data_IF_180162469239
#
_entry.id   IF_180162469239
#
_cell.length_a   1.000
_cell.length_b   1.000
_cell.length_c   1.000
_cell.angle_alpha   90.00
_cell.angle_beta   90.00
_cell.angle_gamma   90.00
#
_symmetry.space_group_name_H-M   'P 1'
#
loop_
_entity.id
_entity.type
_entity.pdbx_description
1 polymer ?
#
# COMPACT_ATOMS: atom_id res chain seq x y z
N UNK A 1 19.01 49.61 -46.76
CA UNK A 1 18.03 49.36 -45.75
C UNK A 1 17.12 47.75 -46.18
N UNK A 2 17.99 46.92 -45.21
CA UNK A 2 17.69 45.99 -45.15
C UNK A 2 16.44 45.81 -44.11
N UNK A 3 15.13 45.31 -44.37
CA UNK A 3 13.86 44.80 -43.71
C UNK A 3 14.33 43.25 -43.47
N UNK A 4 14.56 43.17 -42.11
CA UNK A 4 14.61 41.61 -41.93
C UNK A 4 12.86 40.99 -41.92
N UNK A 5 13.11 39.42 -42.47
CA UNK A 5 11.75 39.18 -42.39
C UNK A 5 11.44 38.39 -41.04
N UNK A 6 10.48 38.47 -40.15
CA UNK A 6 10.07 38.10 -38.98
C UNK A 6 9.47 36.66 -39.17
N UNK A 7 9.52 35.98 -38.47
CA UNK A 7 9.08 34.60 -38.55
C UNK A 7 7.76 34.55 -38.32
N UNK A 8 7.14 33.81 -39.34
CA UNK A 8 6.10 33.60 -39.60
C UNK A 8 5.30 33.26 -38.98
N UNK A 9 3.77 33.82 -38.13
CA UNK A 9 2.92 33.53 -37.02
C UNK A 9 2.29 32.22 -36.67
N UNK A 10 2.34 31.32 -38.13
CA UNK A 10 1.26 29.90 -37.29
C UNK A 10 2.10 29.37 -36.95
N UNK A 11 3.31 29.00 -37.05
CA UNK A 11 4.10 27.87 -36.06
C UNK A 11 4.38 28.44 -35.07
N UNK A 12 3.62 29.64 -34.39
CA UNK A 12 3.55 29.76 -32.77
C UNK A 12 2.50 29.69 -32.55
N UNK A 13 1.49 30.31 -33.13
CA UNK A 13 0.01 29.44 -32.94
C UNK A 13 -0.53 28.22 -32.81
N UNK A 14 0.44 27.34 -33.44
CA UNK A 14 -0.05 25.74 -33.48
C UNK A 14 0.54 25.13 -32.38
N UNK A 15 1.88 25.54 -32.16
CA UNK A 15 2.56 25.32 -30.70
C UNK A 15 1.58 25.82 -29.32
N UNK A 16 0.73 27.06 -29.21
CA UNK A 16 0.38 27.42 -27.97
C UNK A 16 -1.01 27.22 -27.92
N UNK A 17 -1.77 26.53 -29.46
CA UNK A 17 -3.13 25.95 -28.87
C UNK A 17 -2.92 24.33 -28.86
N UNK A 18 -1.41 23.84 -29.51
CA UNK A 18 -1.09 22.41 -28.90
C UNK A 18 -0.74 22.14 -27.37
N UNK A 19 -0.05 23.25 -26.80
CA UNK A 19 0.02 22.97 -25.52
C UNK A 19 -1.05 23.94 -24.53
N UNK A 20 -2.24 24.50 -25.07
CA UNK A 20 -2.95 24.75 -24.45
C UNK A 20 -4.12 23.61 -24.36
N UNK A 21 -4.26 22.55 -25.80
CA UNK A 21 -5.15 21.55 -25.64
C UNK A 21 -4.22 20.59 -24.72
N UNK A 22 -3.31 20.69 -24.57
CA UNK A 22 -2.49 19.08 -23.57
C UNK A 22 -2.96 19.80 -22.02
N UNK A 23 -2.58 21.19 -21.72
CA UNK A 23 -3.10 22.00 -20.45
C UNK A 23 -4.57 21.79 -20.29
N UNK A 24 -5.36 21.73 -20.81
CA UNK A 24 -6.56 21.52 -21.03
C UNK A 24 -7.05 20.02 -20.56
N UNK A 25 -6.49 19.30 -21.45
CA UNK A 25 -6.92 17.67 -20.89
C UNK A 25 -6.30 16.70 -19.79
N UNK A 26 -5.25 17.87 -18.80
CA UNK A 26 -4.80 17.14 -17.72
C UNK A 26 -5.47 17.47 -16.40
N UNK A 27 -6.20 18.40 -16.17
CA UNK A 27 -6.96 18.64 -15.33
C UNK A 27 -8.65 17.68 -15.51
N UNK A 28 -9.00 17.83 -17.14
CA UNK A 28 -9.86 16.87 -16.73
C UNK A 28 -9.66 15.57 -16.87
N UNK A 29 -8.53 14.83 -17.25
CA UNK A 29 -8.73 13.43 -16.99
C UNK A 29 -8.60 13.19 -15.67
N UNK A 30 -8.05 14.28 -14.56
CA UNK A 30 -7.34 13.48 -13.13
C UNK A 30 -9.28 13.72 -12.92
N UNK A 31 -10.29 14.72 -13.13
CA UNK A 31 -11.40 15.18 -12.66
C UNK A 31 -12.36 13.71 -12.65
N UNK A 32 -12.42 13.24 -14.69
CA UNK A 32 -12.86 12.13 -14.69
C UNK A 32 -12.92 10.77 -13.74
N UNK A 33 -11.09 10.79 -13.59
CA UNK A 33 -10.72 9.67 -12.87
C UNK A 33 -10.85 9.45 -11.35
N UNK A 34 -11.08 10.58 -10.71
CA UNK A 34 -11.39 11.08 -9.29
C UNK A 34 -13.33 10.28 -9.42
N UNK A 35 -14.29 10.68 -10.59
CA UNK A 35 -15.59 10.85 -10.43
C UNK A 35 -15.81 9.14 -10.70
N UNK A 36 -14.78 8.43 -11.79
CA UNK A 36 -14.60 7.42 -12.32
C UNK A 36 -14.38 6.19 -11.32
N UNK A 37 -13.43 6.62 -10.35
CA UNK A 37 -13.05 5.77 -8.92
C UNK A 37 -13.71 5.64 -7.94
N UNK A 38 -14.72 7.06 -7.99
CA UNK A 38 -15.84 6.87 -6.88
C UNK A 38 -17.15 6.10 -7.27
N UNK A 39 -17.40 6.04 -8.41
CA UNK A 39 -18.50 5.51 -9.84
C UNK A 39 -18.15 4.37 -9.93
N UNK A 40 -17.13 3.87 -10.36
CA UNK A 40 -16.38 2.62 -11.01
C UNK A 40 -16.36 1.86 -9.94
N UNK A 41 -15.61 2.01 -8.28
CA UNK A 41 -15.78 1.19 -7.60
C UNK A 41 -17.22 0.83 -6.68
N UNK A 42 -18.14 1.93 -6.73
CA UNK A 42 -19.29 1.69 -6.68
C UNK A 42 -20.02 0.70 -8.20
N UNK A 43 -19.58 0.73 -8.62
CA UNK A 43 -20.28 -0.17 -9.83
C UNK A 43 -19.31 -1.30 -10.25
N UNK A 44 -18.48 -1.69 -9.57
CA UNK A 44 -17.70 -2.56 -9.84
C UNK A 44 -16.04 -2.97 -10.91
N UNK A 45 -16.27 -1.91 -11.64
CA UNK A 45 -15.13 -1.15 -12.56
C UNK A 45 -13.80 -0.33 -11.72
N UNK A 46 -12.91 -1.33 -12.15
CA UNK A 46 -11.33 -0.64 -11.17
C UNK A 46 -10.71 -1.01 -11.81
N UNK A 47 -9.92 0.72 -12.20
CA UNK A 47 -8.52 1.22 -12.95
C UNK A 47 -7.52 0.65 -12.23
N UNK A 48 -7.23 0.32 -10.94
CA UNK A 48 -6.26 0.39 -9.93
C UNK A 48 -6.23 -1.03 -9.57
N UNK A 49 -5.14 -2.32 -10.66
CA UNK A 49 -5.36 -3.43 -10.22
C UNK A 49 -5.38 -3.90 -8.84
N UNK A 50 -4.84 -3.21 -7.54
CA UNK A 50 -4.69 -3.04 -5.95
C UNK A 50 -5.67 -3.89 -5.44
N UNK A 51 -7.19 -2.98 -5.97
CA UNK A 51 -8.56 -3.85 -5.39
C UNK A 51 -8.58 -4.79 -6.45
N UNK A 52 -8.28 -5.19 -7.46
CA UNK A 52 -8.69 -6.92 -8.21
C UNK A 52 -8.47 -7.94 -6.95
N UNK A 53 -9.21 -9.27 -7.19
CA UNK A 53 -9.15 -10.45 -7.21
C UNK A 53 -7.72 -11.25 -7.86
N UNK A 54 -7.31 -10.85 -8.80
CA UNK A 54 -6.27 -11.46 -9.58
C UNK A 54 -4.89 -10.32 -8.85
N UNK A 55 -4.65 -9.50 -8.42
CA UNK A 55 -3.61 -9.00 -7.53
C UNK A 55 -3.72 -9.60 -6.34
N UNK A 56 -5.24 -9.96 -6.02
CA UNK A 56 -4.97 -10.95 -4.33
C UNK A 56 -4.25 -12.23 -4.79
N UNK A 57 -4.76 -12.69 -6.00
CA UNK A 57 -4.37 -14.28 -6.43
C UNK A 57 -2.39 -13.82 -6.70
N UNK A 58 -2.38 -13.09 -7.19
CA UNK A 58 -1.06 -12.82 -7.61
C UNK A 58 -0.05 -12.41 -6.14
N UNK A 59 -0.59 -11.31 -5.46
CA UNK A 59 -0.09 -11.54 -3.35
C UNK A 59 0.36 -13.17 -3.49
N UNK A 60 -0.75 -13.76 -3.44
CA UNK A 60 -0.90 -15.28 -2.83
C UNK A 60 0.22 -16.21 -3.35
N UNK A 61 0.17 -15.94 -4.60
CA UNK A 61 1.21 -16.56 -5.55
C UNK A 61 2.31 -15.96 -5.06
N UNK A 62 3.23 -15.38 -4.62
CA UNK A 62 4.14 -14.99 -4.05
C UNK A 62 4.85 -16.13 -3.35
N UNK A 63 5.32 -16.78 -3.58
CA UNK A 63 6.17 -17.67 -2.96
C UNK A 63 6.88 -17.23 -1.85
N UNK A 64 6.59 -17.62 -0.30
CA UNK A 64 7.56 -18.10 0.31
C UNK A 64 7.52 -19.45 0.46
N UNK A 65 8.57 -20.21 0.56
CA UNK A 65 8.55 -22.03 0.96
C UNK A 65 8.08 -22.07 2.19
N UNK A 66 6.87 -23.09 2.21
CA UNK A 66 5.67 -23.96 3.15
C UNK A 66 6.22 -24.76 3.11
N UNK A 67 7.16 -25.42 4.44
CA UNK A 67 7.15 -26.81 4.98
C UNK A 67 5.71 -27.06 5.58
N UNK A 68 5.07 -27.91 4.87
CA UNK A 68 3.47 -28.93 5.22
C UNK A 68 3.91 -30.09 6.31
N UNK A 69 5.49 -30.12 6.77
CA UNK A 69 5.06 -31.42 7.89
C UNK A 69 5.36 -31.00 9.32
N UNK A 70 4.56 -31.61 10.03
CA UNK A 70 3.95 -31.14 11.73
C UNK A 70 5.11 -31.89 12.05
N UNK A 71 6.67 -32.24 11.76
CA UNK A 71 7.62 -33.04 12.26
C UNK A 71 8.75 -31.94 12.50
N UNK A 72 9.08 -31.63 13.68
CA UNK A 72 10.68 -30.82 13.75
C UNK A 72 11.39 -31.89 14.13
N UNK A 73 12.56 -31.88 13.06
CA UNK A 73 13.86 -32.20 13.03
C UNK A 73 14.67 -31.92 13.32
N UNK A 74 15.56 -32.06 14.42
CA UNK A 74 16.77 -31.08 14.92
C UNK A 74 17.65 -32.41 15.19
N UNK A 75 19.23 -31.75 14.65
CA UNK A 75 20.48 -32.46 14.54
C UNK A 75 20.56 -33.96 13.58
N UNK A 76 19.61 -34.16 13.12
CA UNK A 76 18.65 -35.56 12.48
C UNK A 76 18.14 -36.76 12.98
N UNK A 77 17.40 -35.82 14.06
CA UNK A 77 16.57 -37.06 15.41
C UNK A 77 15.49 -36.21 14.88
N UNK A 78 14.57 -37.09 15.13
CA UNK A 78 12.69 -36.49 15.15
C UNK A 78 12.65 -36.15 16.70
N UNK A 79 11.94 -34.88 17.12
CA UNK A 79 11.63 -34.15 18.71
C UNK A 79 10.17 -35.00 18.81
N UNK A 80 9.18 -35.26 19.76
CA UNK A 80 7.91 -35.74 19.74
C UNK A 80 7.33 -34.25 20.96
N UNK A 81 6.35 -33.57 20.14
CA UNK A 81 6.09 -32.69 20.96
C UNK A 81 5.36 -33.10 22.31
N UNK A 82 6.02 -32.13 23.37
CA UNK A 82 5.94 -32.67 24.68
C UNK A 82 5.44 -31.22 25.22
N UNK A 83 3.87 -31.65 25.38
CA UNK A 83 2.66 -30.78 25.72
C UNK A 83 3.21 -29.64 27.07
N UNK A 84 4.32 -30.30 27.68
CA UNK A 84 4.69 -29.83 29.59
C UNK A 84 5.17 -28.58 29.39
N UNK A 85 5.85 -28.08 27.44
CA UNK A 85 6.71 -26.87 27.15
C UNK A 85 5.43 -25.91 26.47
N UNK A 86 4.32 -26.45 26.49
CA UNK A 86 2.93 -25.25 26.28
C UNK A 86 3.02 -24.03 26.62
N UNK A 87 4.08 -23.02 27.41
CA UNK A 87 4.18 -22.01 27.77
C UNK A 87 5.40 -21.47 26.87
N UNK A 88 5.80 -22.16 26.55
CA UNK A 88 7.00 -21.29 25.52
C UNK A 88 6.98 -21.24 24.23
N UNK A 89 6.07 -19.94 24.11
CA UNK A 89 5.64 -18.98 22.66
C UNK A 89 6.41 -19.61 21.51
N UNK A 90 6.11 -20.53 20.35
CA UNK A 90 6.89 -21.20 19.28
C UNK A 90 6.14 -19.78 18.24
N UNK A 91 7.11 -19.88 17.17
CA UNK A 91 6.94 -19.03 16.35
C UNK A 91 5.78 -19.69 15.86
N UNK A 92 4.95 -19.24 15.50
CA UNK A 92 3.92 -20.06 14.54
C UNK A 92 2.49 -20.28 15.55
N UNK A 93 2.58 -20.18 16.29
CA UNK A 93 1.16 -20.48 17.44
C UNK A 93 0.60 -18.84 17.28
N UNK A 94 -0.87 -19.27 16.44
CA UNK A 94 -1.20 -18.32 16.74
C UNK A 94 -1.87 -17.83 17.87
N UNK A 95 -1.36 -16.37 18.68
CA UNK A 95 -1.97 -15.71 19.61
C UNK A 95 -3.41 -15.54 19.60
N UNK A 96 -3.73 -16.07 20.66
CA UNK A 96 -5.82 -15.36 20.13
C UNK A 96 -5.54 -14.32 20.20
N UNK A 97 -6.40 -13.71 19.13
CA UNK A 97 -6.36 -12.71 17.89
C UNK A 97 -6.45 -11.15 19.27
N UNK A 98 -5.71 -10.60 19.60
CA UNK A 98 -6.05 -9.20 20.94
C UNK A 98 -6.08 -8.65 20.55
N UNK A 99 -7.78 -8.35 20.65
CA UNK A 99 -8.49 -7.71 19.96
C UNK A 99 -8.59 -6.59 20.64
N UNK A 100 -7.48 -6.19 21.83
CA UNK A 100 -7.11 -5.08 22.56
C UNK A 100 -5.89 -4.28 21.77
N UNK A 101 -5.58 -4.59 20.51
CA UNK A 101 -4.34 -4.01 19.58
C UNK A 101 -4.96 -4.19 18.61
N UNK A 102 -4.79 -2.61 17.51
CA UNK A 102 -5.16 -2.30 16.19
C UNK A 102 -3.89 -1.17 15.86
N UNK A 103 -4.37 -1.70 14.74
CA UNK A 103 -3.42 -0.06 13.92
C UNK A 103 -4.60 0.31 13.32
N UNK A 104 -4.48 2.17 13.68
CA UNK A 104 -5.39 3.25 13.20
C UNK A 104 -4.88 4.23 12.58
N UNK A 105 -5.48 4.32 12.06
CA UNK A 105 -4.64 5.24 10.22
C UNK A 105 -5.84 6.22 10.24
N UNK A 106 -5.30 7.61 10.18
CA UNK A 106 -6.43 8.68 9.94
C UNK A 106 -5.50 9.61 8.77
N UNK A 107 -6.60 9.62 8.14
CA UNK A 107 -6.22 10.38 6.77
C UNK A 107 -7.03 11.65 6.93
N UNK A 108 -6.96 12.16 7.56
CA UNK A 108 -6.57 13.77 7.54
C UNK A 108 -5.39 14.10 8.43
N UNK A 109 -4.57 13.38 9.67
CA UNK A 109 -3.90 14.15 10.06
C UNK A 109 -2.91 13.03 8.67
N UNK A 110 -2.95 12.20 8.29
CA UNK A 110 -1.58 11.40 7.24
C UNK A 110 -0.90 10.51 8.48
N UNK A 111 -1.71 9.76 9.31
CA UNK A 111 -1.00 9.37 10.26
C UNK A 111 -1.40 8.04 10.66
N UNK A 112 -0.63 7.00 11.11
CA UNK A 112 -0.52 5.86 11.74
C UNK A 112 -0.46 5.57 13.04
N UNK A 113 -1.47 5.18 14.22
CA UNK A 113 -1.37 4.97 15.52
C UNK A 113 -1.31 3.82 15.73
N UNK A 114 -0.10 3.04 16.44
CA UNK A 114 -0.54 2.03 17.31
C UNK A 114 -1.21 1.85 18.62
N UNK A 115 -1.97 1.19 18.84
CA UNK A 115 -3.18 1.36 19.51
C UNK A 115 -3.17 -0.38 20.34
N UNK A 116 -2.97 0.26 21.98
CA UNK A 116 -3.16 -1.25 22.80
C UNK A 116 -4.43 -0.79 24.24
N UNK A 117 -5.24 -1.47 23.95
CA UNK A 117 -6.73 -0.56 24.92
C UNK A 117 -6.20 0.50 24.60
N UNK A 118 -6.78 2.12 25.77
CA UNK A 118 -7.22 2.81 25.69
C UNK A 118 -5.56 3.69 24.91
N UNK A 119 -4.33 2.69 25.09
CA UNK A 119 -3.21 3.47 25.07
C UNK A 119 -3.07 3.96 23.45
N UNK A 120 -2.01 4.73 23.24
CA UNK A 120 -1.30 5.34 21.93
C UNK A 120 0.05 4.63 22.18
N UNK A 121 0.50 3.31 21.83
CA UNK A 121 1.97 2.72 21.56
C UNK A 121 3.19 3.26 20.94
N UNK A 122 2.73 4.10 19.75
CA UNK A 122 3.33 4.62 19.18
C UNK A 122 2.82 5.47 17.66
N UNK A 123 3.34 6.65 17.30
CA UNK A 123 2.60 7.02 15.98
C UNK A 123 3.59 7.46 15.32
N UNK A 124 3.18 7.27 13.72
CA UNK A 124 4.01 7.39 13.01
C UNK A 124 3.19 8.66 11.31
N UNK A 125 4.09 9.19 10.96
CA UNK A 125 3.60 9.80 10.05
C UNK A 125 3.64 9.25 8.44
N UNK A 126 2.52 8.95 7.59
CA UNK A 126 2.26 8.06 6.54
C UNK A 126 2.16 9.09 5.47
N UNK A 127 2.05 7.92 4.20
CA UNK A 127 1.76 8.93 3.39
C UNK A 127 0.91 8.40 2.32
N UNK A 128 -0.96 8.22 2.02
CA UNK A 128 -2.01 7.46 2.14
C UNK A 128 -2.08 7.77 0.28
N UNK A 129 -3.54 7.65 -0.22
CA UNK A 129 -3.90 7.43 -1.69
C UNK A 129 -4.12 9.19 -2.11
N UNK A 130 -3.61 9.32 -3.12
CA UNK A 130 -3.17 10.45 -3.70
C UNK A 130 -3.77 10.28 -5.02
N UNK A 131 -3.23 8.96 -5.76
CA UNK A 131 -3.76 8.78 -7.05
C UNK A 131 -4.86 7.65 -7.08
N UNK A 132 -4.81 7.27 -5.79
CA UNK A 132 -6.33 6.36 -5.81
C UNK A 132 -6.79 5.96 -3.96
N UNK A 133 -7.64 6.71 -3.79
CA UNK A 133 -7.94 7.07 -2.26
C UNK A 133 -7.71 5.86 -1.65
N UNK A 134 -7.12 5.57 -0.37
CA UNK A 134 -7.21 4.71 0.73
C UNK A 134 -8.51 4.40 0.93
N UNK A 135 -9.06 3.33 1.05
CA UNK A 135 -10.63 2.91 1.27
C UNK A 135 -10.63 3.35 3.29
N UNK A 136 -11.64 3.72 3.59
CA UNK A 136 -11.94 4.31 5.18
C UNK A 136 -13.10 2.94 5.25
N UNK A 137 -12.76 2.29 6.65
CA UNK A 137 -13.21 0.97 6.94
C UNK A 137 -12.55 0.09 8.12
N UNK A 138 -12.92 -0.97 8.06
CA UNK A 138 -12.40 -2.16 9.11
C UNK A 138 -11.96 -3.43 8.56
N UNK A 139 -10.73 -3.94 8.46
CA UNK A 139 -10.25 -4.49 8.15
C UNK A 139 -9.75 -5.82 9.40
N UNK A 140 -9.02 -6.62 8.61
CA UNK A 140 -7.75 -7.69 9.48
C UNK A 140 -6.33 -7.78 8.74
N UNK A 141 -5.36 -7.53 9.39
CA UNK A 141 -4.10 -8.19 8.37
C UNK A 141 -4.39 -9.64 8.22
N UNK A 142 -4.09 -9.56 6.65
CA UNK A 142 -4.27 -11.41 5.83
C UNK A 142 -2.92 -12.24 5.42
N UNK A 143 -2.25 -11.02 5.36
CA UNK A 143 -0.99 -11.55 5.15
C UNK A 143 0.29 -10.27 5.10
N UNK A 144 1.23 -10.76 5.73
CA UNK A 144 2.60 -10.26 6.27
C UNK A 144 3.68 -10.70 5.07
N UNK A 145 4.46 -9.55 4.46
CA UNK A 145 5.79 -10.20 3.85
C UNK A 145 6.90 -9.05 3.65
N UNK A 146 8.13 -10.03 4.03
CA UNK A 146 8.94 -9.25 4.81
C UNK A 146 9.86 -8.06 3.46
N UNK A 147 9.32 -8.46 2.40
CA UNK A 147 9.68 -7.75 0.82
C UNK A 147 8.59 -8.18 0.11
N UNK A 148 8.44 -7.45 -1.04
CA UNK A 148 7.66 -7.85 -2.05
C UNK A 148 7.82 -6.50 -2.91
N UNK A 149 7.67 -7.59 -4.42
CA UNK A 149 7.50 -6.96 -5.29
C UNK A 149 6.38 -6.18 -5.61
N UNK A 150 6.26 -4.68 -6.28
CA UNK A 150 4.93 -3.57 -6.55
C UNK A 150 4.91 -3.77 -7.48
N UNK A 151 3.98 -3.70 -8.37
CA UNK A 151 3.64 -2.96 -9.49
C UNK A 151 2.41 -2.81 -9.69
N UNK A 152 2.15 -1.44 -10.48
CA UNK A 152 0.65 -1.01 -10.79
C UNK A 152 0.33 0.30 -11.39
N UNK A 153 -0.50 1.08 -11.14
CA UNK A 153 -1.02 2.26 -11.63
C UNK A 153 -1.17 2.20 -13.08
N UNK A 154 -1.11 3.64 -13.61
CA UNK A 154 -1.41 3.31 -15.14
C UNK A 154 -0.51 4.26 -15.88
N UNK A 155 0.12 3.54 -17.22
CA UNK A 155 1.12 4.13 -18.02
C UNK A 155 0.72 5.21 -18.83
N UNK A 156 -0.32 5.36 -19.05
CA UNK A 156 -1.30 6.56 -19.87
C UNK A 156 -1.52 7.49 -19.21
N UNK A 157 -1.58 7.77 -17.82
CA UNK A 157 -1.98 8.71 -16.52
C UNK A 157 -0.37 8.80 -15.83
N UNK A 158 1.01 8.49 -16.74
CA UNK A 158 1.76 8.66 -15.79
C UNK A 158 2.21 8.67 -14.34
N UNK A 159 1.40 7.25 -14.01
CA UNK A 159 1.27 6.67 -12.53
C UNK A 159 1.97 5.64 -12.51
N UNK A 160 2.49 5.10 -13.41
CA UNK A 160 2.35 3.65 -13.44
C UNK A 160 3.77 3.58 -12.82
N UNK A 161 4.11 2.21 -11.69
CA UNK A 161 5.56 2.56 -11.08
C UNK A 161 5.26 0.39 -11.06
N UNK A 162 6.59 0.16 -10.63
CA UNK A 162 6.93 -0.86 -10.39
C UNK A 162 8.32 -1.28 -9.64
N UNK A 163 8.49 -1.50 -8.39
CA UNK A 163 9.42 -1.28 -7.29
C UNK A 163 9.38 -2.69 -6.38
N UNK A 164 10.85 -3.02 -7.05
CA UNK A 164 11.15 -3.98 -6.31
C UNK A 164 11.39 -3.82 -5.09
N UNK A 165 11.24 -5.28 -4.29
CA UNK A 165 11.80 -5.24 -3.03
C UNK A 165 11.04 -4.33 -1.92
N UNK A 166 9.60 -4.26 -1.89
CA UNK A 166 9.29 -3.01 -0.60
C UNK A 166 9.07 -3.82 0.36
N UNK A 167 9.76 -3.26 1.41
CA UNK A 167 10.05 -4.02 2.59
C UNK A 167 8.68 -3.92 3.60
N UNK A 168 8.92 -4.84 4.64
CA UNK A 168 7.62 -4.92 5.64
C UNK A 168 6.01 -4.75 5.48
N UNK A 169 5.39 -5.47 4.01
CA UNK A 169 4.32 -5.17 3.55
C UNK A 169 3.59 -5.83 4.33
N UNK A 170 2.47 -5.46 4.86
CA UNK A 170 1.50 -5.55 5.66
C UNK A 170 0.19 -5.22 4.66
N UNK A 171 -0.60 -6.76 4.22
CA UNK A 171 -2.12 -6.02 3.55
C UNK A 171 -2.80 -6.75 4.06
N UNK A 172 -4.12 -5.48 4.21
CA UNK A 172 -5.28 -5.86 4.87
C UNK A 172 -6.59 -5.66 4.14
N UNK A 173 -6.75 -5.04 2.68
CA UNK A 173 -8.12 -5.18 2.05
C UNK A 173 -7.31 -5.40 1.05
N UNK A 174 -8.05 -6.18 0.34
CA UNK A 174 -7.70 -6.71 -1.25
C UNK A 174 -5.59 -6.37 -1.33
N UNK A 175 -5.51 -5.91 -2.27
CA UNK A 175 -4.01 -5.36 -2.32
C UNK A 175 -3.62 -3.69 -1.47
N UNK A 176 -4.54 -3.27 -0.75
CA UNK A 176 -4.20 -2.16 -0.06
C UNK A 176 -3.29 -2.76 1.45
N UNK A 177 -2.50 -2.32 1.31
CA UNK A 177 -1.50 -2.18 2.77
C UNK A 177 -0.39 -1.41 2.90
N UNK A 178 -0.06 -1.90 4.10
CA UNK A 178 1.14 -0.87 4.95
C UNK A 178 2.23 -1.14 4.89
N UNK A 179 3.28 -0.31 4.30
CA UNK A 179 4.47 -0.72 3.97
C UNK A 179 5.28 0.24 3.80
N UNK A 180 6.57 0.08 3.80
CA UNK A 180 7.89 0.65 3.89
C UNK A 180 8.06 1.58 2.40
N UNK A 181 8.03 2.53 2.41
CA UNK A 181 8.52 3.45 1.05
C UNK A 181 9.77 4.00 1.13
N UNK A 182 10.84 3.34 0.07
CA UNK A 182 12.62 3.75 0.15
C UNK A 182 12.02 4.87 -0.58
N UNK A 183 10.90 4.85 -1.75
CA UNK A 183 11.33 6.13 -3.08
C UNK A 183 10.99 7.18 -2.66
N UNK A 184 10.17 7.83 -1.82
CA UNK A 184 9.87 9.28 -1.18
C UNK A 184 10.28 9.32 0.17
N UNK A 185 10.32 10.80 0.59
CA UNK A 185 10.29 11.23 2.09
C UNK A 185 9.27 12.22 2.48
N UNK A 186 8.23 12.45 1.50
CA UNK A 186 7.44 12.96 1.78
C UNK A 186 6.25 12.43 2.65
N UNK A 187 6.65 12.03 4.20
CA UNK A 187 5.87 11.87 4.80
C UNK A 187 4.96 12.56 5.99
N UNK A 188 3.71 12.19 5.99
CA UNK A 188 2.44 13.64 6.37
C UNK A 188 1.79 13.94 5.37
N UNK A 189 2.23 13.78 3.47
CA UNK A 189 1.52 14.21 2.72
C UNK A 189 0.96 12.93 1.90
N UNK A 190 0.11 12.99 1.25
CA UNK A 190 -0.68 12.35 0.06
C UNK A 190 0.32 11.51 -0.88
N UNK A 191 0.63 10.50 -1.43
CA UNK A 191 1.60 10.07 -1.94
C UNK A 191 1.86 8.67 -2.69
N UNK A 192 0.84 7.67 -2.23
CA UNK A 192 0.68 6.20 -2.64
C UNK A 192 -0.61 6.53 -3.57
N UNK A 193 -0.87 5.34 -4.11
CA UNK A 193 -1.71 4.55 -5.52
C UNK A 193 -2.71 3.70 -4.39
N UNK A 194 -3.04 3.90 -2.99
CA UNK A 194 -4.42 3.36 -1.82
C UNK A 194 -2.77 3.28 -0.76
N UNK A 195 -2.07 2.20 -0.75
CA UNK A 195 -1.03 2.05 0.45
C UNK A 195 -1.04 3.06 1.24
N UNK A 196 -0.94 2.57 2.15
CA UNK A 196 -0.20 3.28 3.37
C UNK A 196 1.20 3.21 3.54
N UNK A 197 2.58 4.40 2.72
CA UNK A 197 3.88 4.61 3.01
C UNK A 197 4.04 5.08 4.11
N UNK A 198 5.17 3.89 4.93
CA UNK A 198 5.72 4.75 5.81
C UNK A 198 7.14 4.86 5.64
N UNK A 199 7.84 5.20 6.21
CA UNK A 199 9.53 4.63 6.37
C UNK A 199 9.91 3.69 7.05
N UNK A 200 11.09 3.07 5.60
CA UNK A 200 11.21 1.79 5.69
C UNK A 200 11.12 0.95 7.54
N UNK A 201 12.35 2.17 8.35
CA UNK A 201 12.34 1.52 9.83
C UNK A 201 10.90 1.76 10.83
N UNK A 202 10.90 2.24 10.16
CA UNK A 202 9.10 2.52 10.84
C UNK A 202 8.07 2.11 10.73
N UNK A 203 8.21 1.38 9.41
CA UNK A 203 7.13 -0.11 8.95
C UNK A 203 7.75 -1.48 9.93
N UNK A 204 9.08 -1.29 9.83
CA UNK A 204 9.92 -2.26 10.54
C UNK A 204 9.05 -2.90 12.10
N UNK A 205 8.97 -1.68 12.64
CA UNK A 205 8.32 -1.61 14.20
C UNK A 205 6.94 -1.74 14.15
N UNK A 206 6.34 -1.06 12.85
CA UNK A 206 5.19 -1.83 13.31
C UNK A 206 4.79 -3.26 12.44
N UNK A 207 5.21 -3.77 11.47
CA UNK A 207 5.61 -5.09 11.01
C UNK A 207 6.29 -6.43 12.24
N UNK A 208 6.91 -6.03 12.80
CA UNK A 208 7.18 -6.66 13.59
C UNK A 208 6.27 -6.44 15.48
N UNK A 209 5.57 -5.48 15.66
CA UNK A 209 4.35 -5.57 16.50
C UNK A 209 3.32 -6.47 16.09
N UNK A 210 2.61 -5.99 14.97
CA UNK A 210 1.48 -6.82 14.44
C UNK A 210 1.69 -7.89 14.24
N UNK A 211 0.52 -8.68 13.93
CA UNK A 211 0.26 -10.36 13.69
C UNK A 211 -0.93 -10.26 12.84
N UNK A 212 -0.76 -11.50 11.75
CA UNK A 212 -1.38 -11.84 10.88
C UNK A 212 -3.01 -11.80 11.64
N UNK A 213 -4.03 -11.14 11.11
CA UNK A 213 -5.69 -10.85 12.22
C UNK A 213 -5.26 -9.68 12.55
N UNK A 214 -4.66 -9.21 13.06
CA UNK A 214 -4.33 -7.36 13.59
C UNK A 214 -5.39 -6.59 12.75
N UNK A 215 -6.05 -6.00 14.00
CA UNK A 215 -7.24 -5.38 12.92
C UNK A 215 -6.76 -3.98 12.66
N UNK A 216 -6.90 -3.14 11.29
CA UNK A 216 -7.18 -1.71 11.02
C UNK A 216 -8.13 -1.12 10.68
N UNK A 217 -8.07 0.13 11.09
CA UNK A 217 -8.84 0.45 11.39
C UNK A 217 -8.63 2.30 10.71
N UNK A 218 -9.13 2.04 9.33
CA UNK A 218 -8.73 3.27 8.76
C UNK A 218 -9.94 4.48 8.96
N UNK A 219 -10.01 5.93 9.02
CA UNK A 219 -11.16 7.18 9.10
C UNK A 219 -10.28 8.05 8.51
N UNK A 220 -11.26 9.29 8.90
CA UNK A 220 -10.99 10.70 8.26
C UNK A 220 -10.44 11.81 9.50
#
# INVERSE_FOLDING_TARGET
MVFKKGFSHPVVLFFLVALGLVFLLTPLKKYVYLAYQNVGIKAGINLNNIASQSYVDFIKSQTGQFENTSEAVWLNKSITYNSLLADAKVLGEQSPLDDNKWIEINLSEQRLYMKEGTNTVASFLVSTGKWAPTPTGEWRIWTKLRYTRMSGGSQALGTYYNLPNVPYTMYYYQGYGIHGAYWHNNFGQRMSHGCVNMRPEEAGIVFNWAEVGTRVVVHD
#
